data_IF_178539172584
#
_entry.id   IF_178539172584
#
_cell.length_a   1.000
_cell.length_b   1.000
_cell.length_c   1.000
_cell.angle_alpha   90.00
_cell.angle_beta   90.00
_cell.angle_gamma   90.00
#
_symmetry.space_group_name_H-M   'P 1'
#
loop_
_entity.id
_entity.type
_entity.pdbx_description
1 polymer ?
#
# COMPACT_ATOMS: atom_id res chain seq x y z
N UNK A 1 25.15 -1.71 0.13
CA UNK A 1 23.59 -2.45 0.59
C UNK A 1 23.22 -1.43 -1.24
N UNK A 2 23.27 -3.00 -2.33
CA UNK A 2 22.95 -2.85 -3.53
C UNK A 2 21.21 -1.78 -3.28
N UNK A 3 20.93 -1.10 -4.06
CA UNK A 3 19.73 -0.01 -4.06
C UNK A 3 19.17 -0.92 -5.14
N UNK A 4 18.34 -1.72 -4.62
CA UNK A 4 17.35 -2.43 -5.30
C UNK A 4 16.87 -1.54 -6.21
N UNK A 5 16.44 -1.80 -7.63
CA UNK A 5 16.03 -0.99 -8.45
C UNK A 5 14.56 -1.07 -8.18
N UNK A 6 13.87 -0.19 -7.32
CA UNK A 6 12.64 0.09 -7.83
C UNK A 6 11.72 -0.73 -8.56
N UNK A 7 10.80 -1.48 -8.56
CA UNK A 7 9.60 -1.83 -9.46
C UNK A 7 8.83 -0.41 -9.59
N UNK A 8 9.19 0.20 -10.79
CA UNK A 8 8.08 1.39 -10.79
C UNK A 8 6.78 1.17 -10.49
N UNK A 9 5.55 -0.12 -10.99
CA UNK A 9 4.47 -0.07 -10.21
C UNK A 9 4.16 -0.17 -9.06
N UNK A 10 4.87 -1.02 -8.45
CA UNK A 10 5.34 -1.78 -6.98
C UNK A 10 5.28 -0.16 -5.87
N UNK A 11 6.43 0.54 -6.37
CA UNK A 11 6.31 2.05 -6.02
C UNK A 11 4.96 3.03 -5.82
N UNK A 12 4.79 2.98 -7.46
CA UNK A 12 2.93 3.51 -7.31
C UNK A 12 2.00 3.35 -6.73
N UNK A 13 1.94 1.80 -6.77
CA UNK A 13 0.60 0.97 -5.84
C UNK A 13 1.54 1.76 -4.15
N UNK A 14 2.18 1.40 -3.96
CA UNK A 14 2.67 1.82 -2.18
C UNK A 14 2.05 3.40 -2.04
N UNK A 15 2.57 4.04 -3.28
CA UNK A 15 2.41 5.53 -2.89
C UNK A 15 0.62 6.15 -3.15
N UNK A 16 -0.13 5.15 -3.86
CA UNK A 16 -1.43 5.24 -3.71
C UNK A 16 -2.16 4.93 -2.66
N UNK A 17 -1.84 4.39 -2.28
CA UNK A 17 -2.26 3.26 -0.79
C UNK A 17 -2.04 4.52 0.45
N UNK A 18 -0.76 5.07 0.34
CA UNK A 18 -0.35 6.01 1.34
C UNK A 18 -1.53 7.23 1.12
N UNK A 19 -1.66 7.77 -0.24
CA UNK A 19 -2.41 8.89 -0.35
C UNK A 19 -3.54 8.68 0.45
N UNK A 20 -4.08 7.02 -0.14
CA UNK A 20 -6.02 7.53 0.10
C UNK A 20 -5.97 7.49 1.79
N UNK A 21 -4.84 6.96 2.51
CA UNK A 21 -4.69 6.64 4.34
C UNK A 21 -4.53 8.05 4.58
N UNK A 22 -3.91 9.02 4.07
CA UNK A 22 -3.68 10.25 4.42
C UNK A 22 -4.51 11.32 4.40
N UNK A 23 -5.49 10.90 3.33
CA UNK A 23 -7.06 11.58 2.93
C UNK A 23 -8.05 11.35 4.02
N UNK A 24 -7.81 10.23 4.09
CA UNK A 24 -9.06 10.09 5.31
C UNK A 24 -8.32 9.94 6.73
N UNK A 25 -7.28 10.91 7.02
CA UNK A 25 -6.91 11.08 8.13
C UNK A 25 -6.43 10.28 9.17
N UNK A 26 -6.27 8.79 8.23
CA UNK A 26 -5.69 7.94 9.55
C UNK A 26 -4.05 7.81 9.14
N UNK A 27 -3.77 7.39 10.31
CA UNK A 27 -2.35 6.76 10.80
C UNK A 27 -2.32 5.24 10.30
N UNK A 28 -0.90 4.87 9.98
CA UNK A 28 -0.79 3.16 9.26
C UNK A 28 -1.22 2.29 10.29
N UNK A 29 -1.23 2.63 12.06
CA UNK A 29 -2.07 1.52 12.76
C UNK A 29 -3.46 1.72 13.20
N UNK A 30 -3.89 3.03 12.64
CA UNK A 30 -5.55 2.97 11.90
C UNK A 30 -5.78 1.87 10.99
N UNK A 31 -4.48 2.63 9.80
CA UNK A 31 -5.02 1.60 8.46
C UNK A 31 -5.19 0.27 9.24
N UNK A 32 -4.08 -0.82 10.00
CA UNK A 32 -3.58 -1.84 10.13
C UNK A 32 -5.29 -2.17 10.82
N UNK A 33 -5.37 -1.60 11.71
CA UNK A 33 -6.54 -2.23 13.04
C UNK A 33 -8.12 -2.19 11.22
N UNK A 34 -8.28 -1.71 10.60
CA UNK A 34 -9.06 -1.46 9.77
C UNK A 34 -8.94 -2.43 8.69
N UNK A 35 -7.95 -2.71 7.96
CA UNK A 35 -7.57 -4.04 6.91
C UNK A 35 -7.47 -5.17 8.11
N UNK A 36 -6.37 -5.59 9.05
CA UNK A 36 -6.53 -6.38 9.73
C UNK A 36 -5.14 -6.65 8.54
N UNK A 37 -4.22 -5.55 8.08
CA UNK A 37 -3.16 -6.16 7.85
C UNK A 37 -1.66 -5.78 8.56
N UNK A 38 -1.06 -6.33 9.09
CA UNK A 38 0.36 -5.68 10.18
C UNK A 38 0.40 -4.49 9.82
N UNK A 39 0.94 -3.17 10.72
CA UNK A 39 1.31 -2.70 10.82
C UNK A 39 2.63 -2.14 9.88
N UNK A 40 3.54 -3.30 10.21
CA UNK A 40 4.88 -3.26 9.18
C UNK A 40 5.14 -3.54 8.17
N UNK A 41 4.06 -4.21 7.35
CA UNK A 41 4.02 -4.49 5.92
C UNK A 41 3.03 -3.41 5.67
N UNK A 42 2.09 -2.95 6.34
CA UNK A 42 1.60 -1.59 5.64
C UNK A 42 2.76 -0.57 5.32
N UNK A 43 3.57 -0.27 6.25
CA UNK A 43 4.50 0.35 6.58
C UNK A 43 5.83 0.21 5.17
N UNK A 44 6.34 -0.88 4.70
CA UNK A 44 6.91 -1.48 3.94
C UNK A 44 6.39 -1.36 2.44
N UNK A 45 4.94 -1.34 2.28
CA UNK A 45 4.24 -1.22 1.01
C UNK A 45 4.00 0.43 0.83
N UNK A 46 3.62 0.68 1.32
CA UNK A 46 3.71 2.40 1.41
C UNK A 46 5.49 3.17 1.40
N UNK A 47 5.96 2.79 1.74
CA UNK A 47 7.39 3.17 1.49
C UNK A 47 7.97 2.71 -0.24
N UNK A 48 7.41 1.60 -0.99
CA UNK A 48 7.48 0.93 -2.55
C UNK A 48 9.00 0.60 -2.24
N UNK A 49 9.73 0.36 -0.89
CA UNK A 49 11.25 -0.14 -1.05
C UNK A 49 11.03 -1.79 -1.04
N UNK A 50 9.80 -1.98 -1.21
CA UNK A 50 9.73 -4.17 -1.05
C UNK A 50 8.61 -4.05 -1.95
N UNK A 51 9.60 -5.07 -3.20
CA UNK A 51 8.94 -5.84 -3.87
C UNK A 51 7.47 -7.39 -3.23
N UNK A 52 8.08 -7.57 -2.24
CA UNK A 52 7.69 -8.60 -1.23
C UNK A 52 6.72 -8.80 -1.00
N UNK A 53 5.20 -8.70 -0.94
CA UNK A 53 3.93 -8.57 -1.17
C UNK A 53 3.05 -9.61 -1.33
N UNK A 54 2.26 -9.91 -0.72
CA UNK A 54 1.20 -11.19 -1.46
C UNK A 54 0.01 -10.27 -1.84
N UNK A 55 -0.43 -10.66 -3.23
CA UNK A 55 -2.07 -9.89 -3.59
C UNK A 55 -2.99 -9.46 -3.11
N UNK A 56 -3.19 -10.58 -1.77
CA UNK A 56 -4.16 -10.89 -0.85
C UNK A 56 -3.90 -9.57 -0.02
N UNK A 57 -2.65 -9.15 0.35
CA UNK A 57 -2.31 -7.90 1.24
C UNK A 57 -2.96 -6.40 0.94
N UNK A 58 -2.31 -6.65 -1.21
CA UNK A 58 -2.67 -5.26 -1.62
C UNK A 58 -4.44 -4.90 -1.40
N UNK A 59 -5.14 -6.42 -1.68
CA UNK A 59 -6.83 -6.60 -2.06
C UNK A 59 -7.34 -6.52 -0.83
N UNK A 60 -6.59 -6.57 1.11
CA UNK A 60 -7.08 -6.37 1.64
C UNK A 60 -7.06 -4.33 1.96
N UNK A 61 -5.98 -3.92 1.56
CA UNK A 61 -5.85 -2.69 1.80
C UNK A 61 -6.66 -1.72 0.80
N UNK A 62 -6.83 -2.25 -0.41
CA UNK A 62 -7.94 -1.23 -1.17
C UNK A 62 -9.17 -1.41 -1.31
N UNK A 63 -10.12 -2.70 -0.12
CA UNK A 63 -11.10 -2.96 0.37
C UNK A 63 -10.65 -1.75 1.69
N UNK A 64 -9.99 -1.95 2.46
CA UNK A 64 -10.52 -0.87 3.54
C UNK A 64 -10.39 0.50 3.49
N UNK A 65 -9.50 0.82 2.26
CA UNK A 65 -9.47 2.23 2.06
C UNK A 65 -10.26 2.75 0.57
N UNK A 66 -11.47 1.49 0.42
CA UNK A 66 -12.53 2.25 -0.70
C UNK A 66 -11.95 2.54 -2.05
N UNK A 67 -11.02 1.56 -2.15
CA UNK A 67 -10.07 1.82 -3.73
C UNK A 67 -10.40 1.30 -4.20
N UNK A 68 -10.82 1.51 -5.50
CA UNK A 68 -11.52 0.84 -7.07
C UNK A 68 -10.62 0.35 -7.17
N UNK A 69 -10.35 -1.26 -7.97
CA UNK A 69 -9.09 -1.60 -8.57
C UNK A 69 -9.02 -1.16 -10.10
N UNK A 70 -9.80 -0.43 -10.54
CA UNK A 70 -9.64 -0.05 -12.01
C UNK A 70 -8.65 1.05 -11.79
N UNK A 71 -8.65 2.29 -10.60
CA UNK A 71 -7.47 3.23 -10.57
C UNK A 71 -6.13 2.43 -10.77
N UNK A 72 -5.87 0.90 -10.62
CA UNK A 72 -4.60 0.69 -11.51
C UNK A 72 -4.23 0.99 -12.82
N UNK A 73 -5.37 0.81 -13.69
CA UNK A 73 -5.22 1.03 -14.95
C UNK A 73 -4.49 2.25 -15.45
N UNK A 74 -5.06 3.29 -14.93
CA UNK A 74 -3.83 4.96 -14.67
C UNK A 74 -2.39 4.95 -14.09
N UNK A 75 -1.87 3.32 -13.41
CA UNK A 75 -0.07 3.39 -12.95
C UNK A 75 0.52 2.89 -13.86
#
# INVERSE_FOLDING_TARGET
MKKKELHPLVYKVGKLIKQHREEQNMTQTDLSKLSGVEKSSISRIESGEYLEFQLKTIVKLFVALKIPFATLDDL
#
